data_IF_498402161457
#
_entry.id   IF_498402161457
#
_cell.length_a   1.000
_cell.length_b   1.000
_cell.length_c   1.000
_cell.angle_alpha   90.00
_cell.angle_beta   90.00
_cell.angle_gamma   90.00
#
_symmetry.space_group_name_H-M   'P 1'
#
loop_
_entity.id
_entity.type
_entity.pdbx_description
1 polymer ?
#
# COMPACT_ATOMS: atom_id res chain seq x y z
N UNK A 1 15.61 4.00 -19.92
CA UNK A 1 15.24 4.47 -18.40
C UNK A 1 17.00 4.60 -17.68
N UNK A 2 16.96 5.23 -17.24
CA UNK A 2 18.08 5.86 -16.01
C UNK A 2 18.38 4.39 -15.21
N UNK A 3 19.45 4.12 -15.37
CA UNK A 3 20.21 2.83 -14.63
C UNK A 3 20.16 3.19 -13.17
N UNK A 4 19.95 2.56 -12.06
CA UNK A 4 19.85 2.54 -10.86
C UNK A 4 20.82 1.52 -10.05
N UNK A 5 22.27 2.36 -9.90
CA UNK A 5 23.37 2.00 -9.45
C UNK A 5 23.43 1.51 -7.84
N UNK A 6 23.44 0.15 -7.60
CA UNK A 6 23.06 -0.24 -6.25
C UNK A 6 24.62 -1.30 -5.88
N UNK A 7 25.37 -0.42 -5.13
CA UNK A 7 26.80 -1.02 -4.32
C UNK A 7 26.21 -2.38 -3.28
N UNK A 8 26.48 -3.32 -3.13
CA UNK A 8 26.10 -3.92 -2.22
C UNK A 8 27.91 -3.95 -1.28
N UNK A 9 27.82 -4.47 -0.29
CA UNK A 9 28.86 -4.50 0.75
C UNK A 9 28.87 -5.93 0.90
N UNK A 10 28.51 -6.94 0.98
CA UNK A 10 28.51 -8.27 1.05
C UNK A 10 27.48 -9.30 0.07
N UNK A 11 28.15 -10.41 0.10
CA UNK A 11 26.74 -11.01 -0.55
C UNK A 11 25.41 -11.18 -0.73
N UNK A 12 24.62 -10.79 -0.77
CA UNK A 12 22.84 -11.17 -0.41
C UNK A 12 22.03 -12.19 -1.37
N UNK A 13 22.08 -12.92 -0.05
CA UNK A 13 20.84 -14.56 -0.94
C UNK A 13 19.43 -13.78 -1.21
N UNK A 14 18.72 -15.10 -1.96
CA UNK A 14 17.22 -14.31 -2.20
C UNK A 14 16.37 -14.79 -1.23
N UNK A 15 15.70 -14.23 -0.51
CA UNK A 15 14.88 -14.06 0.43
C UNK A 15 15.04 -13.35 1.39
N UNK A 16 16.48 -13.02 1.62
CA UNK A 16 17.39 -11.60 2.03
C UNK A 16 16.49 -10.43 2.56
N UNK A 17 16.26 -9.81 3.12
CA UNK A 17 15.98 -8.75 3.25
C UNK A 17 16.99 -7.83 3.98
N UNK A 18 17.04 -6.25 3.41
CA UNK A 18 18.49 -5.57 3.85
C UNK A 18 17.87 -3.97 3.46
N UNK A 19 18.41 -3.32 4.03
CA UNK A 19 18.86 -1.68 4.35
C UNK A 19 19.46 -1.34 3.11
N UNK A 20 18.65 -0.29 2.16
CA UNK A 20 19.56 0.10 1.41
C UNK A 20 19.23 1.73 1.65
N UNK A 21 20.15 2.68 1.24
CA UNK A 21 20.59 3.86 1.44
C UNK A 21 20.75 4.79 0.39
N UNK A 22 20.50 6.24 -0.04
CA UNK A 22 21.21 7.07 -0.90
C UNK A 22 22.06 7.44 -0.46
N UNK A 23 22.50 7.42 0.96
CA UNK A 23 23.78 7.59 1.29
C UNK A 23 24.67 6.97 2.27
N UNK A 24 25.65 6.74 2.08
CA UNK A 24 26.56 5.54 3.03
C UNK A 24 26.39 6.14 4.82
N UNK A 25 25.28 6.38 5.28
CA UNK A 25 25.43 6.69 6.51
C UNK A 25 24.53 5.43 7.34
N UNK A 26 25.63 4.98 8.10
CA UNK A 26 24.76 3.92 8.77
C UNK A 26 25.13 2.36 8.57
N UNK A 27 24.69 1.12 9.11
CA UNK A 27 24.74 -0.11 8.65
C UNK A 27 24.02 -0.26 7.71
N UNK A 28 24.11 0.40 6.45
CA UNK A 28 23.49 -0.36 5.56
C UNK A 28 24.20 -1.53 4.60
N UNK A 29 23.71 -2.25 4.26
CA UNK A 29 24.06 -2.97 3.65
C UNK A 29 24.21 -2.53 1.77
N UNK A 30 23.43 -1.88 1.36
CA UNK A 30 23.08 -1.34 -0.58
C UNK A 30 22.80 0.00 -0.32
N UNK A 31 24.29 1.05 -1.04
CA UNK A 31 23.89 2.14 -1.18
C UNK A 31 23.65 2.19 -2.57
N UNK A 32 22.47 3.15 -2.69
CA UNK A 32 22.30 3.79 -4.35
C UNK A 32 23.55 4.68 -4.47
N UNK A 33 24.43 4.49 -5.33
CA UNK A 33 25.71 5.42 -5.94
C UNK A 33 24.87 6.68 -6.99
N UNK A 34 24.23 6.39 -7.51
CA UNK A 34 23.55 6.90 -8.98
C UNK A 34 22.18 7.71 -8.45
N UNK A 35 22.01 8.91 -9.44
CA UNK A 35 20.47 9.43 -9.03
C UNK A 35 19.13 8.46 -9.48
N UNK A 36 18.50 7.56 -8.43
CA UNK A 36 17.58 7.09 -8.77
C UNK A 36 16.23 8.21 -8.75
N UNK A 37 14.86 7.90 -9.44
CA UNK A 37 13.82 7.92 -9.41
C UNK A 37 13.22 7.49 -7.98
N UNK A 38 12.81 8.69 -7.61
CA UNK A 38 11.61 8.55 -7.01
C UNK A 38 11.01 7.17 -6.46
N UNK A 39 11.73 5.88 -5.55
CA UNK A 39 11.52 4.44 -5.44
C UNK A 39 10.20 5.02 -4.67
N UNK A 40 9.10 3.53 -4.53
CA UNK A 40 7.88 3.32 -4.03
C UNK A 40 7.90 1.48 -3.62
N UNK A 41 6.70 1.33 -2.54
CA UNK A 41 7.14 0.09 -2.54
C UNK A 41 6.59 -1.16 -3.57
N UNK A 42 6.98 -2.03 -3.75
CA UNK A 42 6.63 -2.59 -4.96
C UNK A 42 7.50 -2.38 -6.12
N UNK A 43 8.04 -1.44 -6.36
CA UNK A 43 9.54 -1.25 -7.46
C UNK A 43 10.40 -2.37 -7.45
N UNK A 44 10.43 -3.03 -8.54
CA UNK A 44 11.21 -4.22 -8.65
C UNK A 44 12.39 -3.65 -9.92
N UNK A 45 13.62 -3.91 -9.32
CA UNK A 45 14.77 -3.52 -10.15
C UNK A 45 15.68 -4.76 -10.49
N UNK A 46 15.80 -5.32 -11.86
CA UNK A 46 16.60 -6.23 -12.01
C UNK A 46 17.86 -5.57 -13.03
N UNK A 47 18.88 -6.53 -12.65
CA UNK A 47 20.25 -6.35 -13.41
C UNK A 47 20.86 -7.69 -13.62
N UNK A 48 20.81 -7.89 -15.25
CA UNK A 48 20.84 -9.24 -15.27
C UNK A 48 20.23 -10.77 -14.83
N UNK A 49 20.88 -11.54 -13.84
CA UNK A 49 20.19 -11.97 -13.08
C UNK A 49 19.58 -12.03 -11.87
N UNK A 50 20.23 -10.55 -11.39
CA UNK A 50 19.72 -9.95 -10.14
C UNK A 50 18.70 -9.66 -10.06
N UNK A 51 17.95 -9.71 -9.01
CA UNK A 51 16.51 -8.99 -8.86
C UNK A 51 16.19 -8.49 -7.46
N UNK A 52 15.73 -7.48 -7.05
CA UNK A 52 15.16 -7.13 -6.04
C UNK A 52 14.34 -5.97 -5.80
N UNK A 53 12.83 -5.98 -4.46
CA UNK A 53 12.01 -5.51 -4.65
C UNK A 53 12.07 -4.02 -3.59
N UNK A 54 11.53 -3.43 -3.75
CA UNK A 54 11.08 -2.49 -2.20
C UNK A 54 9.75 -2.70 -1.64
N UNK A 55 10.23 -3.16 -0.01
CA UNK A 55 9.01 -3.47 0.51
C UNK A 55 9.04 -2.16 1.75
N UNK A 56 9.75 -1.44 1.89
CA UNK A 56 9.39 0.10 2.42
C UNK A 56 10.06 0.95 2.23
N UNK A 57 9.57 3.04 2.62
CA UNK A 57 10.12 3.48 2.32
C UNK A 57 10.53 4.36 3.63
N UNK A 58 11.52 4.96 3.65
CA UNK A 58 11.58 5.53 4.73
C UNK A 58 12.68 6.82 4.91
N UNK A 59 12.08 7.74 5.78
CA UNK A 59 13.17 9.19 6.10
C UNK A 59 13.88 8.54 6.93
N UNK A 60 15.57 8.78 6.86
CA UNK A 60 16.71 8.86 7.83
C UNK A 60 17.27 10.47 8.29
N UNK A 61 17.43 10.66 9.48
CA UNK A 61 17.60 12.02 9.29
C UNK A 61 19.01 12.34 8.94
N UNK A 62 19.33 13.55 8.48
CA UNK A 62 21.04 13.69 8.39
C UNK A 62 21.80 13.87 9.26
N UNK A 63 23.15 13.57 9.33
CA UNK A 63 23.81 13.95 10.37
C UNK A 63 25.15 15.08 9.96
N UNK A 64 26.03 15.40 10.88
CA UNK A 64 26.96 16.79 11.08
C UNK A 64 26.48 17.03 9.38
N UNK A 65 26.11 17.96 8.86
CA UNK A 65 25.10 18.95 7.91
C UNK A 65 25.62 17.62 6.43
N UNK A 66 25.28 16.49 6.61
CA UNK A 66 24.31 15.67 5.63
C UNK A 66 22.60 15.93 5.39
N UNK A 67 22.15 16.07 4.58
CA UNK A 67 20.87 16.05 4.53
C UNK A 67 20.51 14.86 5.06
N UNK A 68 19.13 15.02 5.03
CA UNK A 68 18.24 14.00 5.48
C UNK A 68 17.72 13.21 3.92
N UNK A 69 17.86 11.86 3.79
CA UNK A 69 17.75 10.73 3.22
C UNK A 69 16.77 9.54 3.22
N UNK A 70 16.29 9.49 1.94
CA UNK A 70 15.10 7.94 1.54
C UNK A 70 16.35 6.67 1.91
N UNK A 71 15.88 6.24 2.74
CA UNK A 71 16.18 4.64 3.10
C UNK A 71 14.92 3.84 2.36
N UNK A 72 15.39 2.73 1.99
CA UNK A 72 14.07 1.30 1.51
C UNK A 72 14.79 0.11 2.18
N UNK A 73 13.68 -0.42 2.62
CA UNK A 73 13.94 -1.82 3.44
C UNK A 73 14.03 -2.75 1.71
N UNK A 74 14.52 -3.65 1.53
CA UNK A 74 14.37 -4.23 0.10
C UNK A 74 14.69 -5.80 0.37
N UNK A 75 14.35 -6.74 -0.80
CA UNK A 75 14.33 -7.73 -0.62
C UNK A 75 14.84 -8.51 -1.86
N UNK A 76 15.86 -9.44 -1.59
CA UNK A 76 16.28 -9.90 -2.79
C UNK A 76 15.36 -11.25 -3.34
N UNK A 77 15.06 -10.91 -4.53
CA UNK A 77 14.30 -11.74 -5.33
C UNK A 77 15.54 -13.26 -5.96
N UNK A 78 15.75 -12.58 -6.06
CA UNK A 78 17.61 -13.75 -6.33
C UNK A 78 18.89 -13.38 -6.12
N UNK A 79 19.92 -13.82 -6.13
CA UNK A 79 20.97 -14.01 -5.30
C UNK A 79 22.00 -12.89 -6.03
N UNK A 80 22.50 -11.79 -5.25
CA UNK A 80 23.68 -10.78 -5.66
C UNK A 80 24.60 -10.67 -5.28
N UNK A 81 25.97 -10.81 -5.83
CA UNK A 81 26.70 -10.95 -4.97
C UNK A 81 27.39 -9.78 -4.98
N UNK A 82 28.32 -9.30 -3.83
CA UNK A 82 28.94 -8.17 -3.32
C UNK A 82 29.55 -7.59 -4.26
N UNK A 83 29.69 -6.02 -4.57
CA UNK A 83 30.10 -4.96 -5.40
C UNK A 83 28.97 -4.55 -6.02
N UNK A 84 29.31 -3.82 -7.65
CA UNK A 84 28.07 -2.65 -7.66
C UNK A 84 27.23 -3.45 -9.24
N UNK A 85 25.81 -3.14 -9.34
CA UNK A 85 25.21 -3.45 -10.41
C UNK A 85 24.31 -2.09 -10.60
N UNK A 86 23.99 -2.77 -12.06
CA UNK A 86 23.76 -1.66 -12.41
C UNK A 86 22.22 -1.89 -12.90
N UNK A 87 20.90 -1.63 -12.15
CA UNK A 87 19.79 -2.11 -12.11
C UNK A 87 18.96 -1.16 -12.97
N UNK A 88 17.66 -2.13 -13.59
CA UNK A 88 16.57 -1.40 -13.97
C UNK A 88 14.94 -1.32 -13.72
N UNK A 89 14.37 -0.59 -13.45
CA UNK A 89 13.02 -0.89 -13.34
C UNK A 89 12.33 -1.84 -14.60
N UNK A 90 11.65 -3.25 -13.68
CA UNK A 90 11.87 -4.39 -14.74
C UNK A 90 9.83 -4.11 -14.90
N UNK A 91 9.16 -3.32 -14.67
CA UNK A 91 7.44 -3.64 -14.76
C UNK A 91 6.58 -2.39 -13.23
N UNK A 92 5.78 -1.99 -14.24
CA UNK A 92 4.74 -1.07 -12.84
C UNK A 92 3.48 -2.32 -12.49
N UNK A 93 3.66 -2.82 -11.57
CA UNK A 93 2.60 -3.62 -11.17
C UNK A 93 1.73 -2.99 -9.83
N UNK A 94 0.49 -3.37 -9.60
CA UNK A 94 0.04 -2.72 -8.64
C UNK A 94 0.52 -3.12 -6.73
N UNK A 95 0.15 -1.92 -5.94
CA UNK A 95 0.83 -2.44 -4.69
C UNK A 95 -0.47 -2.43 -3.55
N UNK A 96 -0.62 -3.19 -2.56
CA UNK A 96 -2.05 -2.97 -2.18
C UNK A 96 -1.57 -2.88 -0.32
N UNK A 97 -1.92 -2.38 0.35
CA UNK A 97 -1.74 -2.07 1.84
C UNK A 97 -3.36 -2.69 2.45
N UNK A 98 -3.39 -3.67 3.75
CA UNK A 98 -4.96 -3.39 4.17
C UNK A 98 -4.11 -2.71 5.79
N UNK A 99 -5.06 -2.23 6.48
CA UNK A 99 -5.18 -1.90 7.92
C UNK A 99 -5.97 -2.34 8.57
N UNK A 100 -6.01 -3.17 9.58
CA UNK A 100 -7.01 -3.92 10.10
C UNK A 100 -7.14 -3.04 11.67
N UNK A 101 -8.09 -2.49 11.95
CA UNK A 101 -8.30 -1.54 13.03
C UNK A 101 -9.31 -2.65 14.01
N UNK A 102 -8.38 -2.81 15.02
CA UNK A 102 -8.95 -3.77 15.89
C UNK A 102 -8.26 -3.54 17.57
N UNK A 103 -8.73 -3.34 18.81
CA UNK A 103 -7.84 -3.31 19.79
C UNK A 103 -7.45 -4.37 20.49
N UNK A 104 -8.30 -5.43 19.79
CA UNK A 104 -7.92 -7.24 20.04
C UNK A 104 -7.09 -7.69 19.29
N UNK A 105 -6.86 -7.39 17.74
CA UNK A 105 -5.83 -7.91 17.45
C UNK A 105 -4.87 -7.74 17.11
N UNK A 106 -4.97 -6.21 17.30
CA UNK A 106 -3.47 -5.47 17.81
C UNK A 106 -2.59 -5.75 19.54
N UNK A 107 -3.83 -6.39 20.21
CA UNK A 107 -3.01 -7.11 21.52
C UNK A 107 -2.86 -8.24 21.23
N UNK A 108 -2.90 -9.02 19.79
CA UNK A 108 -2.77 -10.61 19.66
C UNK A 108 -3.95 -11.37 19.84
N UNK A 109 -5.13 -11.09 20.62
CA UNK A 109 -5.95 -11.78 21.20
C UNK A 109 -7.31 -12.23 20.23
N UNK A 110 -7.43 -11.71 18.82
CA UNK A 110 -7.63 -12.39 17.22
C UNK A 110 -6.99 -12.08 16.60
N UNK A 111 -7.20 -13.45 15.74
CA UNK A 111 -6.80 -13.32 14.22
C UNK A 111 -7.33 -12.46 13.39
N UNK A 112 -6.80 -11.90 12.54
CA UNK A 112 -7.08 -10.60 11.42
C UNK A 112 -7.79 -11.58 10.08
N UNK A 113 -8.48 -11.78 9.98
CA UNK A 113 -8.92 -13.00 8.96
C UNK A 113 -9.56 -12.12 7.66
N UNK A 114 -10.02 -11.12 7.91
CA UNK A 114 -10.29 -9.82 6.84
C UNK A 114 -9.43 -9.23 6.31
N UNK A 115 -8.21 -9.08 6.64
CA UNK A 115 -7.48 -8.09 5.84
C UNK A 115 -6.58 -8.89 4.67
N UNK A 116 -6.20 -10.41 5.09
CA UNK A 116 -6.10 -11.36 4.26
C UNK A 116 -7.31 -11.47 2.83
N UNK A 117 -8.25 -11.97 3.27
CA UNK A 117 -9.25 -11.71 2.41
C UNK A 117 -9.27 -10.41 1.51
N UNK A 118 -9.15 -9.41 1.95
CA UNK A 118 -9.04 -8.19 1.06
C UNK A 118 -8.07 -8.81 -0.20
N UNK A 119 -6.81 -9.06 0.74
CA UNK A 119 -5.73 -9.46 -0.71
C UNK A 119 -5.92 -10.66 -1.56
N UNK A 120 -6.86 -11.33 -1.09
CA UNK A 120 -7.09 -12.32 -2.12
C UNK A 120 -7.73 -11.47 -3.53
N UNK A 121 -8.73 -11.56 -2.60
CA UNK A 121 -10.24 -10.48 -3.37
C UNK A 121 -9.83 -9.89 -4.63
N UNK A 122 -8.77 -8.51 -4.46
CA UNK A 122 -8.10 -7.63 -5.34
C UNK A 122 -7.39 -8.39 -6.17
N UNK A 123 -6.10 -9.59 -5.49
CA UNK A 123 -5.42 -10.28 -6.43
C UNK A 123 -6.41 -10.81 -7.74
N UNK A 124 -7.76 -11.72 -7.53
CA UNK A 124 -8.44 -11.90 -8.53
C UNK A 124 -8.45 -10.65 -9.90
N UNK A 125 -8.18 -9.27 -9.70
CA UNK A 125 -8.77 -8.63 -10.74
C UNK A 125 -7.34 -7.60 -10.59
N UNK A 126 -6.58 -7.80 -9.86
CA UNK A 126 -5.42 -6.84 -10.00
C UNK A 126 -3.87 -7.60 -10.17
N UNK A 127 -3.22 -6.89 -10.78
CA UNK A 127 -1.69 -7.70 -10.96
C UNK A 127 -1.16 -7.01 -9.57
N UNK A 128 -0.88 -7.76 -8.77
CA UNK A 128 -0.34 -7.27 -7.50
C UNK A 128 1.58 -7.37 -7.37
N UNK A 129 1.93 -6.78 -7.31
CA UNK A 129 3.49 -6.76 -6.73
C UNK A 129 4.00 -6.72 -5.44
N UNK A 130 3.43 -6.19 -4.60
CA UNK A 130 3.35 -6.27 -3.28
C UNK A 130 2.50 -5.95 -2.41
N UNK A 131 1.81 -6.60 -1.33
CA UNK A 131 0.50 -6.96 -0.44
C UNK A 131 1.20 -6.75 0.84
N UNK A 132 0.50 -5.99 1.42
CA UNK A 132 1.13 -5.73 3.51
C UNK A 132 -0.12 -5.88 3.64
N UNK A 133 0.14 -6.28 5.61
CA UNK A 133 -0.89 -6.30 5.78
C UNK A 133 -0.32 -5.54 7.54
N UNK A 134 -1.62 -4.34 7.77
CA UNK A 134 -1.25 -3.80 9.48
C UNK A 134 -2.41 -3.85 10.18
N UNK A 135 -1.95 -4.09 11.54
CA UNK A 135 -3.00 -4.48 12.31
C UNK A 135 -2.84 -3.20 13.89
N UNK A 136 -3.35 -2.38 13.59
CA UNK A 136 -3.52 -1.06 14.76
C UNK A 136 -4.72 -1.13 15.85
N UNK A 137 -4.56 -0.65 17.00
CA UNK A 137 -5.70 -0.10 17.50
C UNK A 137 -6.52 0.64 17.27
N UNK A 138 -7.64 0.76 17.60
CA UNK A 138 -9.28 1.78 16.87
C UNK A 138 -8.32 3.37 17.33
N UNK A 139 -7.34 3.59 17.27
CA UNK A 139 -6.66 5.30 17.68
C UNK A 139 -6.86 6.06 16.35
N UNK A 140 -7.37 7.02 16.19
CA UNK A 140 -7.47 8.09 15.24
C UNK A 140 -6.09 8.39 14.35
N UNK A 141 -5.39 9.08 15.55
CA UNK A 141 -4.16 9.69 15.49
C UNK A 141 -3.13 8.92 14.45
N UNK A 142 -3.15 7.69 15.14
CA UNK A 142 -2.20 6.59 14.48
C UNK A 142 -2.48 5.90 12.64
N UNK A 143 -3.94 5.67 12.74
CA UNK A 143 -4.93 5.57 11.57
C UNK A 143 -4.23 6.52 10.40
N UNK A 144 -4.94 8.08 11.23
CA UNK A 144 -4.46 8.92 10.04
C UNK A 144 -2.57 9.02 9.57
N UNK A 145 -1.64 9.02 10.55
CA UNK A 145 -0.43 8.74 10.12
C UNK A 145 -0.36 7.61 9.91
N UNK A 146 -0.65 6.43 9.69
CA UNK A 146 -0.36 5.44 8.67
C UNK A 146 -0.97 5.49 7.25
N UNK A 147 -2.02 5.84 7.14
CA UNK A 147 -2.53 6.07 5.96
C UNK A 147 -1.89 7.40 5.20
N UNK A 148 -1.42 8.75 5.53
CA UNK A 148 -0.65 9.57 4.87
C UNK A 148 0.57 8.57 5.10
N UNK A 149 1.74 8.20 5.34
CA UNK A 149 2.44 7.17 5.28
C UNK A 149 2.50 6.27 4.17
N UNK A 150 1.39 5.51 4.13
CA UNK A 150 1.47 4.61 3.00
C UNK A 150 1.06 4.79 1.69
N UNK A 151 0.34 6.55 1.82
CA UNK A 151 -0.18 6.77 0.49
C UNK A 151 1.06 7.97 -0.23
N UNK A 152 1.61 8.64 0.89
CA UNK A 152 2.34 9.74 0.22
C UNK A 152 4.31 9.31 0.32
N UNK A 153 4.44 8.37 1.42
CA UNK A 153 5.75 8.21 1.73
C UNK A 153 5.60 6.75 1.01
N UNK A 154 5.78 5.84 0.81
CA UNK A 154 5.47 4.50 1.23
C UNK A 154 5.09 4.22 -1.06
N UNK A 155 4.13 5.30 -0.88
CA UNK A 155 3.08 5.20 -2.21
C UNK A 155 2.09 3.60 -3.02
N UNK A 156 2.13 3.30 -2.40
CA UNK A 156 0.94 2.30 -2.25
C UNK A 156 0.01 2.67 -3.31
N UNK A 157 -0.61 1.96 -4.37
CA UNK A 157 -1.51 2.23 -5.12
C UNK A 157 -3.04 2.08 -4.29
N UNK A 158 -3.20 1.37 -3.83
CA UNK A 158 -4.55 0.68 -2.70
C UNK A 158 -4.11 0.46 -1.88
N UNK A 159 -5.23 1.16 -0.56
CA UNK A 159 -5.34 1.49 0.64
C UNK A 159 -6.51 0.69 1.25
N UNK A 160 -6.89 -0.39 1.65
CA UNK A 160 -7.90 -0.85 2.66
C UNK A 160 -7.74 -0.74 3.58
N UNK A 161 -8.95 -0.24 4.49
CA UNK A 161 -8.87 -0.14 6.16
C UNK A 161 -10.18 -1.48 5.94
N UNK A 162 -9.84 -2.11 7.63
CA UNK A 162 -11.09 -3.05 7.95
C UNK A 162 -11.18 -2.74 9.42
N UNK A 163 -12.65 -2.83 9.54
CA UNK A 163 -13.18 -2.15 11.48
C UNK A 163 -13.36 -0.87 11.51
N UNK A 164 -14.22 -0.47 12.46
CA UNK A 164 -14.30 0.55 12.84
C UNK A 164 -15.09 1.91 11.90
N UNK A 165 -15.84 1.29 11.21
CA UNK A 165 -17.05 1.73 10.23
C UNK A 165 -18.44 1.66 10.98
N UNK A 166 -18.81 1.35 12.33
CA UNK A 166 -20.31 1.45 12.66
C UNK A 166 -20.44 2.68 13.44
N UNK A 167 -21.41 2.70 14.47
CA UNK A 167 -21.85 3.60 14.88
C UNK A 167 -21.21 3.44 17.04
N UNK A 168 -20.42 2.83 17.04
CA UNK A 168 -20.25 2.50 18.19
C UNK A 168 -18.88 3.43 18.61
N UNK A 169 -18.84 4.26 19.80
CA UNK A 169 -18.22 5.24 20.43
C UNK A 169 -16.41 5.29 19.93
N UNK A 170 -15.98 3.90 19.40
CA UNK A 170 -14.84 3.44 19.14
C UNK A 170 -14.93 3.05 17.59
N UNK A 171 -15.58 3.49 16.78
CA UNK A 171 -15.54 3.33 15.11
C UNK A 171 -15.57 4.75 14.82
N UNK A 172 -14.17 4.79 14.30
CA UNK A 172 -13.51 5.76 14.26
C UNK A 172 -12.63 5.96 12.95
N UNK A 173 -12.44 5.20 12.38
CA UNK A 173 -12.32 4.69 10.70
C UNK A 173 -12.75 6.11 9.70
N UNK A 174 -14.00 5.82 9.27
CA UNK A 174 -14.67 7.14 8.55
C UNK A 174 -14.01 8.57 8.58
N UNK A 175 -13.90 9.16 9.89
CA UNK A 175 -13.75 10.52 10.39
C UNK A 175 -12.12 10.60 10.57
N UNK A 176 -11.15 9.29 10.49
CA UNK A 176 -9.94 9.59 10.28
C UNK A 176 -9.56 9.27 8.81
N UNK A 177 -10.15 8.63 7.92
CA UNK A 177 -9.99 8.88 6.37
C UNK A 177 -10.65 9.86 6.15
N UNK A 178 -11.67 10.10 6.39
CA UNK A 178 -12.08 11.74 5.81
C UNK A 178 -11.47 12.97 5.99
N UNK A 179 -10.02 12.82 7.04
CA UNK A 179 -9.27 13.94 7.68
C UNK A 179 -7.95 13.67 6.71
N UNK A 180 -7.70 13.03 5.93
CA UNK A 180 -6.43 12.35 4.88
C UNK A 180 -6.56 12.61 3.75
N UNK A 181 -8.05 12.03 3.30
CA UNK A 181 -8.23 12.04 1.97
C UNK A 181 -8.39 13.91 1.00
N UNK A 182 -7.86 13.57 0.00
CA UNK A 182 -8.33 14.72 -0.80
C UNK A 182 -9.25 14.84 -1.61
N UNK A 183 -9.53 14.00 -2.07
CA UNK A 183 -10.84 13.75 -2.86
C UNK A 183 -11.94 12.65 -2.70
N UNK A 184 -13.16 12.75 -2.36
CA UNK A 184 -13.78 11.25 -1.88
C UNK A 184 -14.32 11.17 -3.42
N UNK A 185 -14.55 9.84 -2.83
CA UNK A 185 -15.25 8.52 -4.19
C UNK A 185 -17.08 8.43 -3.74
N UNK A 186 -17.36 9.08 -3.76
CA UNK A 186 -19.03 8.66 -3.16
C UNK A 186 -19.85 7.72 -3.95
N UNK A 187 -19.64 7.91 -5.54
CA UNK A 187 -19.60 6.71 -5.93
C UNK A 187 -19.64 5.12 -5.40
N UNK A 188 -18.39 4.93 -5.17
CA UNK A 188 -17.76 3.62 -4.13
C UNK A 188 -18.64 3.32 -2.79
N UNK A 189 -18.58 4.37 -2.04
CA UNK A 189 -19.52 4.64 -0.86
C UNK A 189 -21.09 4.15 -1.16
N UNK A 190 -21.65 5.01 -2.34
CA UNK A 190 -22.90 4.30 -2.67
C UNK A 190 -23.14 3.02 -3.27
N UNK A 191 -22.04 2.42 -4.03
CA UNK A 191 -21.67 0.72 -3.96
C UNK A 191 -21.75 -0.33 -3.10
N UNK A 192 -21.17 0.08 -2.01
CA UNK A 192 -20.76 -0.34 -1.06
C UNK A 192 -21.84 -0.51 -0.16
N UNK A 193 -22.77 0.44 0.01
CA UNK A 193 -23.81 0.47 1.06
C UNK A 193 -24.89 -0.40 0.29
N UNK A 194 -24.87 0.13 -1.36
CA UNK A 194 -26.56 -0.48 -1.91
C UNK A 194 -26.10 -2.12 -1.83
N UNK A 195 -24.98 -2.48 -1.86
CA UNK A 195 -24.38 -4.10 -1.82
C UNK A 195 -24.96 -4.69 -0.47
N UNK A 196 -24.52 -3.76 0.56
CA UNK A 196 -24.62 -4.02 1.89
C UNK A 196 -25.94 -4.22 2.07
N UNK A 197 -27.54 -3.41 2.03
CA UNK A 197 -28.58 -3.19 1.79
C UNK A 197 -28.98 -4.08 1.51
N UNK A 198 -28.45 -4.81 0.07
CA UNK A 198 -29.21 -6.07 -0.57
C UNK A 198 -29.39 -7.15 0.35
N UNK A 199 -28.36 -7.23 1.45
CA UNK A 199 -27.68 -8.62 1.97
C UNK A 199 -28.30 -8.10 3.46
N UNK A 200 -28.44 -7.39 4.19
CA UNK A 200 -28.72 -6.94 5.45
C UNK A 200 -29.41 -5.51 5.84
N UNK A 201 -30.52 -5.35 6.18
CA UNK A 201 -30.65 -3.76 6.66
C UNK A 201 -29.49 -3.23 7.40
N UNK A 202 -29.65 -3.44 8.21
CA UNK A 202 -27.89 -3.23 9.58
C UNK A 202 -26.90 -2.77 8.22
N UNK A 203 -26.93 -3.06 6.91
CA UNK A 203 -25.86 -1.95 6.19
C UNK A 203 -26.19 -0.60 6.45
N UNK A 204 -26.93 0.03 6.78
CA UNK A 204 -27.59 1.33 6.68
C UNK A 204 -26.97 2.48 7.86
N UNK A 205 -26.55 1.30 8.89
CA UNK A 205 -25.65 2.39 9.95
C UNK A 205 -24.03 2.23 9.27
N UNK A 206 -23.47 1.66 8.17
CA UNK A 206 -22.52 1.89 7.70
C UNK A 206 -21.93 3.15 7.49
N UNK A 207 -20.76 3.64 8.04
CA UNK A 207 -20.13 5.19 7.53
C UNK A 207 -19.28 4.97 6.57
N UNK A 208 -18.82 3.69 6.52
CA UNK A 208 -17.60 3.52 5.68
C UNK A 208 -17.50 4.58 4.53
N UNK A 209 -15.68 5.24 4.43
CA UNK A 209 -15.82 6.19 3.15
C UNK A 209 -14.84 5.56 2.17
N UNK A 210 -14.60 6.75 1.27
CA UNK A 210 -13.57 5.80 -0.02
C UNK A 210 -13.56 7.13 -0.60
N UNK A 211 -12.29 7.58 -0.89
CA UNK A 211 -11.37 8.34 -1.45
C UNK A 211 -9.91 8.36 -1.99
N UNK A 212 -9.48 9.37 -2.27
CA UNK A 212 -7.79 9.43 -2.83
C UNK A 212 -6.69 10.55 -2.47
N UNK A 213 -5.76 10.11 -1.96
CA UNK A 213 -4.77 11.24 -1.41
C UNK A 213 -3.58 10.42 -2.38
N UNK A 214 -2.92 11.36 -2.62
CA UNK A 214 -1.71 11.46 -3.28
C UNK A 214 -2.17 10.67 -5.00
N UNK A 215 -1.44 9.74 -5.31
CA UNK A 215 -1.98 8.89 -6.35
C UNK A 215 -2.31 7.23 -5.75
N UNK A 216 -2.86 7.24 -4.36
CA UNK A 216 -3.51 6.23 -3.60
C UNK A 216 -4.76 6.78 -3.76
N UNK A 217 -6.03 5.16 -4.01
CA UNK A 217 -6.96 5.00 -3.90
C UNK A 217 -7.21 4.42 -2.04
N UNK A 218 -8.15 5.10 -0.80
CA UNK A 218 -8.21 4.59 0.31
C UNK A 218 -9.64 4.15 0.19
N UNK A 219 -10.05 3.21 0.44
CA UNK A 219 -11.46 2.32 0.97
C UNK A 219 -11.66 1.70 2.11
N UNK A 220 -12.34 1.99 3.05
CA UNK A 220 -13.08 1.50 4.20
C UNK A 220 -13.85 0.35 3.85
N UNK A 221 -13.80 -0.85 4.69
CA UNK A 221 -14.35 -2.03 4.50
C UNK A 221 -14.82 -2.19 5.94
N UNK A 222 -15.93 -3.20 6.07
CA UNK A 222 -16.17 -3.52 7.47
C UNK A 222 -15.48 -4.63 8.29
N UNK A 223 -15.83 -4.78 9.31
CA UNK A 223 -14.69 -5.65 10.09
C UNK A 223 -14.74 -7.15 10.20
N UNK A 224 -15.91 -7.82 9.47
CA UNK A 224 -15.71 -9.05 9.27
C UNK A 224 -15.59 -9.79 7.87
N UNK A 225 -14.92 -11.09 8.07
CA UNK A 225 -14.85 -11.07 6.56
C UNK A 225 -16.16 -11.41 5.17
N UNK A 226 -17.29 -11.66 5.60
CA UNK A 226 -18.37 -11.65 5.30
C UNK A 226 -18.84 -10.58 4.70
N UNK A 227 -18.62 -9.31 5.55
CA UNK A 227 -19.56 -8.23 5.19
C UNK A 227 -17.87 -7.32 4.66
N UNK A 228 -16.76 -7.33 4.33
CA UNK A 228 -15.81 -7.64 3.50
C UNK A 228 -15.93 -8.10 2.41
N UNK A 229 -16.68 -8.90 2.07
CA UNK A 229 -16.53 -9.80 0.64
C UNK A 229 -17.83 -9.17 -0.07
N UNK A 230 -18.80 -9.13 0.62
CA UNK A 230 -19.86 -8.44 0.20
C UNK A 230 -20.01 -6.94 -0.28
N UNK A 231 -19.37 -6.34 0.87
CA UNK A 231 -19.20 -4.62 0.06
C UNK A 231 -18.31 -4.32 -0.63
N UNK A 232 -16.76 -5.57 -0.36
CA UNK A 232 -15.90 -5.08 -2.01
C UNK A 232 -16.18 -5.93 -3.67
N UNK A 233 -17.47 -7.05 -3.20
CA UNK A 233 -17.63 -7.34 -4.60
C UNK A 233 -17.62 -6.44 -5.46
N UNK A 234 -18.54 -4.93 -5.42
CA UNK A 234 -19.07 -4.12 -6.35
C UNK A 234 -17.96 -3.29 -6.74
N UNK A 235 -17.20 -3.10 -6.25
CA UNK A 235 -15.90 -2.50 -6.52
C UNK A 235 -14.87 -3.00 -7.35
N UNK A 236 -14.74 -4.37 -7.16
CA UNK A 236 -13.61 -4.98 -8.08
C UNK A 236 -13.65 -4.64 -9.08
N UNK A 237 -14.74 -4.99 -9.96
CA UNK A 237 -14.46 -4.55 -11.27
C UNK A 237 -13.90 -2.61 -12.02
N UNK A 238 -13.99 -1.94 -11.31
CA UNK A 238 -13.70 -0.75 -11.09
C UNK A 238 -12.54 -0.26 -10.66
N UNK A 239 -11.64 -1.30 -10.03
CA UNK A 239 -10.34 -0.52 -9.23
C UNK A 239 -9.29 -0.29 -9.97
N UNK A 240 -9.32 -0.71 -11.39
CA UNK A 240 -8.00 -0.82 -12.13
C UNK A 240 -8.63 0.00 -13.04
N UNK A 241 -9.30 0.64 -13.43
CA UNK A 241 -9.86 1.94 -14.30
C UNK A 241 -9.75 3.27 -13.73
N UNK A 242 -9.99 3.06 -11.93
CA UNK A 242 -10.15 3.93 -11.29
C UNK A 242 -8.44 4.48 -11.10
N UNK A 243 -7.31 3.20 -10.70
CA UNK A 243 -5.98 3.37 -10.61
C UNK A 243 -5.31 4.12 -11.79
N UNK A 244 -5.76 3.94 -13.03
CA UNK A 244 -5.62 4.09 -14.23
C UNK A 244 -5.54 5.65 -14.34
N UNK A 245 -6.41 6.25 -13.88
CA UNK A 245 -7.18 7.54 -14.31
C UNK A 245 -6.86 8.34 -12.94
N UNK A 246 -6.24 8.01 -11.93
CA UNK A 246 -6.03 8.45 -11.17
C UNK A 246 -3.98 8.80 -11.32
N UNK A 247 -3.66 7.74 -11.76
CA UNK A 247 -2.12 8.18 -12.31
C UNK A 247 -1.95 8.89 -13.25
N UNK A 248 -3.28 9.10 -14.03
CA UNK A 248 -2.55 9.80 -15.24
C UNK A 248 -2.82 9.46 -16.80
N UNK A 249 -4.01 8.10 -16.77
CA UNK A 249 -3.88 7.54 -17.93
C UNK A 249 -4.92 8.21 -19.01
N UNK A 250 -4.32 8.68 -19.68
CA UNK A 250 -5.27 9.96 -20.90
C UNK A 250 -6.36 9.28 -21.95
N UNK A 251 -6.28 7.69 -21.83
CA UNK A 251 -7.36 6.89 -22.33
C UNK A 251 -8.88 7.43 -22.14
N UNK A 252 -9.86 7.59 -22.91
CA UNK A 252 -11.32 7.93 -22.83
C UNK A 252 -12.34 6.46 -22.70
N UNK A 253 -12.63 7.12 -21.25
CA UNK A 253 -14.03 6.88 -20.44
C UNK A 253 -14.62 5.77 -21.19
N UNK A 254 -15.44 6.47 -22.64
CA UNK A 254 -15.85 5.42 -23.96
C UNK A 254 -16.04 4.31 -24.14
N UNK A 255 -14.38 3.84 -23.85
CA UNK A 255 -13.90 2.91 -24.86
C UNK A 255 -13.94 1.79 -23.93
N UNK A 256 -14.86 2.11 -22.64
CA UNK A 256 -14.87 0.73 -21.78
C UNK A 256 -16.38 -0.28 -21.77
N UNK A 257 -17.13 -0.22 -22.98
CA UNK A 257 -18.23 -0.41 -23.07
C UNK A 257 -18.14 -2.46 -23.25
N UNK A 258 -17.90 -3.13 -22.51
CA UNK A 258 -18.08 -4.45 -22.67
C UNK A 258 -18.99 -5.66 -22.02
#
# INVERSE_FOLDING_TARGET
MAAIVLSFGEDVQRGDRFDCSTTQAGNVQAVITSPAPPLKVGDVLQAGEGCCRVLAVQWMPGEAGIAGTRSFLMEALEDCQAGEWNFSLSSKRYTLAWVTLSDKGAAGKRADESGPLIGEMVAEKLDLECVQGFIIPDEADQLKALLTDLALTQKFDLIMTTGGTGVGPRDITPEATLAVIEKRLPGYERAMTMASLSKTPHGAISRAVAGTMGRSVIINMPGSPKAVAECLEPLLPTLKHTLEKLQGDPSDCAELRA
#
